data_IF_933537981932
#
_entry.id   IF_933537981932
#
_cell.length_a   1.000
_cell.length_b   1.000
_cell.length_c   1.000
_cell.angle_alpha   90.00
_cell.angle_beta   90.00
_cell.angle_gamma   90.00
#
_symmetry.space_group_name_H-M   'P 1'
#
loop_
_entity.id
_entity.type
_entity.pdbx_description
1 polymer ?
#
# COMPACT_ATOMS: atom_id res chain seq x y z
N UNK A 1 3.70 5.11 31.20
CA UNK A 1 4.95 5.16 31.70
C UNK A 1 5.81 5.28 30.93
N UNK A 2 7.12 5.68 30.79
CA UNK A 2 8.52 6.25 29.89
C UNK A 2 8.44 4.59 29.53
N UNK A 3 8.25 4.37 27.60
CA UNK A 3 8.72 3.20 27.01
C UNK A 3 10.33 4.00 26.58
N UNK A 4 10.89 2.95 25.75
CA UNK A 4 12.31 2.53 25.83
C UNK A 4 12.52 3.21 24.91
N UNK A 5 11.35 3.62 23.96
CA UNK A 5 11.07 4.29 22.58
C UNK A 5 11.08 6.13 22.41
N UNK A 6 10.88 6.52 23.05
CA UNK A 6 10.64 7.86 23.32
C UNK A 6 11.63 8.68 24.27
N UNK A 7 12.14 9.87 23.99
CA UNK A 7 12.69 10.65 24.92
C UNK A 7 12.44 11.01 26.28
N UNK A 8 13.44 10.98 27.08
CA UNK A 8 12.81 11.48 28.67
C UNK A 8 11.46 12.57 28.72
N UNK A 9 10.58 12.06 28.95
CA UNK A 9 9.51 13.38 29.19
C UNK A 9 9.04 13.90 27.64
N UNK A 10 9.21 12.99 26.71
CA UNK A 10 8.64 13.64 25.21
C UNK A 10 7.71 12.48 24.54
N UNK A 11 7.40 12.69 23.81
CA UNK A 11 6.11 12.30 22.94
C UNK A 11 7.07 11.93 21.68
N UNK A 12 8.44 12.31 21.65
CA UNK A 12 9.27 12.22 20.37
C UNK A 12 10.17 10.56 20.63
N UNK A 13 9.78 10.27 19.62
CA UNK A 13 10.66 8.59 19.49
C UNK A 13 11.48 9.05 18.97
N UNK A 14 12.60 8.30 19.64
CA UNK A 14 14.27 8.62 19.70
C UNK A 14 14.43 7.90 18.24
N UNK A 15 15.24 8.76 17.23
CA UNK A 15 15.65 8.54 16.34
C UNK A 15 16.96 8.86 15.48
N UNK A 16 17.45 8.27 14.52
CA UNK A 16 19.11 8.53 14.54
C UNK A 16 19.63 9.98 14.05
N UNK A 17 18.47 10.61 13.91
CA UNK A 17 18.87 12.00 13.52
C UNK A 17 19.15 13.04 14.90
N UNK A 18 18.90 12.55 15.57
CA UNK A 18 19.03 13.31 17.43
C UNK A 18 17.38 14.54 17.60
N UNK A 19 16.49 14.27 16.61
CA UNK A 19 15.47 15.27 16.30
C UNK A 19 14.75 15.27 17.73
N UNK A 20 14.68 16.21 19.05
CA UNK A 20 13.66 15.95 19.85
C UNK A 20 12.50 17.06 20.35
N UNK A 21 12.65 17.87 18.71
CA UNK A 21 11.63 19.29 18.84
C UNK A 21 10.27 18.18 17.80
N UNK A 22 9.15 17.91 18.18
CA UNK A 22 7.72 17.28 17.96
C UNK A 22 7.43 17.52 16.91
N UNK A 23 6.99 18.94 16.31
CA UNK A 23 6.79 19.15 14.94
C UNK A 23 8.01 19.00 13.97
N UNK A 24 9.10 19.52 13.88
CA UNK A 24 9.76 18.82 13.66
C UNK A 24 10.06 17.00 13.17
N UNK A 25 10.01 16.76 14.13
CA UNK A 25 10.22 15.17 14.40
C UNK A 25 9.10 14.69 13.31
N UNK A 26 7.69 14.94 13.34
CA UNK A 26 6.88 14.89 12.42
C UNK A 26 6.68 15.15 11.51
N UNK A 27 7.16 16.14 11.04
CA UNK A 27 7.17 16.69 9.72
C UNK A 27 8.93 15.18 9.01
N UNK A 28 9.68 15.55 9.46
CA UNK A 28 11.02 14.38 8.83
C UNK A 28 10.37 13.60 8.97
N UNK A 29 9.72 12.48 9.88
CA UNK A 29 9.18 11.41 9.66
C UNK A 29 8.14 10.98 8.66
N UNK A 30 7.20 12.23 8.66
CA UNK A 30 6.25 11.48 7.43
C UNK A 30 7.13 11.76 6.04
N UNK A 31 8.28 12.95 5.72
CA UNK A 31 8.39 12.97 5.02
C UNK A 31 9.31 11.79 4.05
N UNK A 32 10.37 10.85 4.90
CA UNK A 32 11.29 10.42 4.90
C UNK A 32 10.42 8.70 4.97
N UNK A 33 9.71 8.53 5.64
CA UNK A 33 8.74 7.32 5.27
C UNK A 33 7.76 7.00 4.16
N UNK A 34 7.35 8.43 3.44
CA UNK A 34 6.62 8.86 2.38
C UNK A 34 7.52 8.38 1.34
N UNK A 35 9.03 8.99 0.83
CA UNK A 35 9.80 8.39 0.13
C UNK A 35 9.70 6.83 0.16
N UNK A 36 10.56 6.29 1.12
CA UNK A 36 10.68 4.86 1.51
C UNK A 36 9.06 4.10 0.46
N UNK A 37 8.18 4.48 0.85
CA UNK A 37 6.82 3.62 0.55
C UNK A 37 6.67 4.85 -0.91
N UNK A 38 7.14 5.33 -1.85
CA UNK A 38 7.06 5.83 -2.86
C UNK A 38 7.81 4.52 -3.71
N UNK A 39 8.94 4.29 -3.13
CA UNK A 39 10.41 3.06 -3.38
C UNK A 39 9.30 2.13 -3.74
N UNK A 40 8.58 1.25 -2.54
CA UNK A 40 8.10 0.18 -2.27
C UNK A 40 6.72 0.05 -3.58
N UNK A 41 6.26 1.28 -3.77
CA UNK A 41 5.51 1.39 -5.05
C UNK A 41 5.97 0.50 -6.33
N UNK A 42 7.76 0.87 -6.74
CA UNK A 42 7.86 0.53 -8.00
C UNK A 42 9.10 -0.93 -7.91
N UNK A 43 9.23 -0.86 -6.26
CA UNK A 43 10.40 -2.33 -6.40
C UNK A 43 9.59 -2.98 -4.83
N UNK A 44 8.20 -3.35 -5.05
CA UNK A 44 7.35 -3.87 -3.71
C UNK A 44 8.30 -5.40 -3.29
N UNK A 45 8.72 -5.22 -2.28
CA UNK A 45 9.32 -6.16 -1.18
C UNK A 45 8.76 -7.47 -1.46
N UNK A 46 9.31 -8.58 -1.72
CA UNK A 46 8.78 -9.72 -2.11
C UNK A 46 8.61 -10.55 -0.83
N UNK A 47 7.20 -11.16 -0.65
CA UNK A 47 7.20 -12.04 0.83
C UNK A 47 5.22 -12.57 0.27
N UNK A 48 5.38 -13.54 1.46
CA UNK A 48 4.03 -14.62 1.65
C UNK A 48 2.89 -13.49 2.38
N UNK A 49 2.74 -12.99 2.84
CA UNK A 49 2.11 -12.05 3.69
C UNK A 49 1.95 -12.27 5.14
N UNK A 50 3.11 -13.04 5.90
CA UNK A 50 3.61 -13.28 6.89
C UNK A 50 4.20 -12.35 7.81
N UNK A 51 4.23 -12.45 9.16
CA UNK A 51 4.67 -11.25 10.03
C UNK A 51 6.24 -10.65 9.35
N UNK A 52 7.22 -12.08 9.04
CA UNK A 52 8.38 -11.29 8.63
C UNK A 52 8.25 -10.68 7.16
N UNK A 53 7.57 -10.63 6.70
CA UNK A 53 7.11 -9.97 5.40
C UNK A 53 6.53 -8.48 5.69
N UNK A 54 6.06 -8.36 6.66
CA UNK A 54 5.65 -7.24 7.35
C UNK A 54 6.39 -6.31 8.01
N UNK A 55 7.40 -7.16 8.82
CA UNK A 55 8.54 -6.55 9.54
C UNK A 55 9.99 -6.19 8.41
N UNK A 56 9.63 -6.86 6.97
CA UNK A 56 10.72 -6.43 6.06
C UNK A 56 10.19 -5.18 5.79
N UNK A 57 8.80 -5.39 5.74
CA UNK A 57 8.18 -3.77 4.67
C UNK A 57 8.56 -2.71 6.29
N UNK A 58 8.27 -2.76 7.13
CA UNK A 58 8.87 -1.61 8.64
C UNK A 58 10.35 -1.53 8.25
N UNK A 59 10.98 -2.17 8.39
CA UNK A 59 12.34 -2.21 8.16
C UNK A 59 12.31 -1.08 6.98
N UNK A 60 12.33 -1.61 5.96
CA UNK A 60 12.36 -0.46 5.07
C UNK A 60 11.96 0.68 5.22
N UNK A 61 10.90 0.85 5.59
CA UNK A 61 9.96 2.07 5.42
C UNK A 61 10.43 2.88 6.70
N UNK A 62 11.27 2.30 7.69
CA UNK A 62 11.67 3.08 9.01
C UNK A 62 13.05 3.48 9.13
N UNK A 63 13.91 2.55 7.96
CA UNK A 63 15.32 2.32 8.17
C UNK A 63 16.17 3.91 7.95
N UNK A 64 15.48 4.97 7.53
CA UNK A 64 16.60 6.06 7.82
C UNK A 64 16.12 6.94 9.44
N UNK A 65 15.45 6.56 9.94
CA UNK A 65 15.02 6.85 11.37
C UNK A 65 15.36 6.26 12.57
N UNK A 66 14.55 5.15 12.54
CA UNK A 66 14.90 3.70 13.31
C UNK A 66 15.56 3.03 13.71
N UNK A 67 16.44 2.64 14.96
CA UNK A 67 17.13 1.50 14.95
C UNK A 67 16.48 0.26 14.66
N UNK A 68 15.20 0.51 15.65
CA UNK A 68 14.21 -1.12 15.87
C UNK A 68 13.16 -1.09 14.83
N UNK A 69 14.06 -0.32 13.73
CA UNK A 69 12.63 -0.98 12.17
C UNK A 69 12.84 -2.26 11.83
N UNK A 70 11.16 -2.56 12.17
CA UNK A 70 11.19 -4.21 12.18
C UNK A 70 11.10 -5.34 13.43
N UNK A 71 11.43 -4.53 14.05
CA UNK A 71 11.11 -5.16 15.46
C UNK A 71 10.19 -5.16 16.12
N UNK A 72 9.39 -5.74 17.04
CA UNK A 72 8.04 -6.52 17.15
C UNK A 72 8.01 -5.42 18.80
N UNK A 73 7.22 -4.69 19.28
CA UNK A 73 7.21 -3.50 19.99
C UNK A 73 7.37 -4.69 21.55
N UNK A 74 7.63 -3.97 22.95
CA UNK A 74 7.52 -5.29 23.91
C UNK A 74 7.18 -4.54 25.12
N UNK A 75 6.51 -3.22 24.35
CA UNK A 75 5.48 -2.74 25.42
C UNK A 75 3.99 -2.15 25.00
N UNK A 76 3.41 -1.94 26.12
CA UNK A 76 1.61 -1.92 25.51
C UNK A 76 1.76 -0.58 24.75
N UNK A 77 1.00 -0.32 23.42
CA UNK A 77 0.49 0.79 22.44
C UNK A 77 -1.28 0.87 22.71
N UNK A 78 -1.85 2.36 22.49
CA UNK A 78 -2.73 2.26 22.35
C UNK A 78 -3.84 3.29 20.94
N UNK A 79 -4.47 3.36 20.01
CA UNK A 79 -4.59 4.04 19.30
C UNK A 79 -4.85 5.71 19.82
N UNK A 80 -3.92 7.04 19.36
CA UNK A 80 -4.32 7.81 20.17
C UNK A 80 -5.35 8.55 21.07
N UNK A 81 -5.15 8.00 21.99
CA UNK A 81 -6.40 8.68 22.78
C UNK A 81 -6.97 8.18 23.05
N UNK A 82 -7.51 7.12 22.98
CA UNK A 82 -8.93 6.34 22.62
C UNK A 82 -9.02 5.26 24.09
N UNK A 83 -8.06 4.97 24.40
CA UNK A 83 -7.71 3.53 25.43
C UNK A 83 -8.13 2.91 25.02
N UNK A 84 -8.20 2.29 24.16
CA UNK A 84 -8.37 1.18 23.33
C UNK A 84 -6.96 -0.02 22.98
N UNK A 85 -7.49 -0.83 23.72
CA UNK A 85 -5.53 -1.63 23.62
C UNK A 85 -5.57 -2.57 22.70
N UNK A 86 -4.21 -2.49 21.97
CA UNK A 86 -3.42 -3.07 20.95
C UNK A 86 -3.60 -4.52 21.96
N UNK A 87 -3.25 -5.53 20.94
CA UNK A 87 -2.00 -6.61 21.62
C UNK A 87 -1.46 -6.92 22.30
N UNK A 88 -1.65 -7.31 23.66
CA UNK A 88 0.06 -7.02 24.46
C UNK A 88 0.95 -8.18 23.93
N UNK A 89 2.05 -7.34 23.83
CA UNK A 89 3.67 -7.68 23.37
C UNK A 89 3.43 -9.46 23.43
N UNK A 90 3.21 -10.03 24.53
CA UNK A 90 3.52 -11.59 24.38
C UNK A 90 2.84 -12.39 23.82
N UNK A 91 1.56 -11.46 23.23
CA UNK A 91 1.04 -12.23 22.15
C UNK A 91 0.88 -12.20 20.64
N UNK A 92 2.09 -11.05 20.45
CA UNK A 92 1.49 -10.42 18.94
C UNK A 92 2.43 -11.37 18.06
N UNK A 93 3.23 -12.09 18.57
CA UNK A 93 3.96 -13.05 17.38
C UNK A 93 2.86 -13.95 17.30
N UNK A 94 2.51 -14.94 18.18
CA UNK A 94 1.29 -16.06 17.94
C UNK A 94 0.33 -15.38 17.65
N UNK A 95 -0.62 -14.58 17.65
CA UNK A 95 -1.90 -14.05 16.67
C UNK A 95 -1.07 -13.10 15.42
N UNK A 96 -0.35 -12.67 15.09
CA UNK A 96 -0.20 -12.71 14.20
C UNK A 96 0.18 -13.64 12.68
N UNK A 97 0.81 -15.23 13.60
CA UNK A 97 0.99 -16.12 12.99
C UNK A 97 -0.15 -16.75 12.58
N UNK A 98 -1.18 -16.67 13.22
CA UNK A 98 -2.77 -17.55 13.20
C UNK A 98 -3.31 -16.74 12.43
N UNK A 99 -3.56 -15.33 12.23
CA UNK A 99 -4.23 -14.37 11.33
C UNK A 99 -3.49 -14.69 9.98
N UNK A 100 -1.95 -14.36 9.91
CA UNK A 100 -1.51 -14.59 8.56
C UNK A 100 -1.49 -16.04 7.63
N UNK A 101 -1.76 -16.73 8.78
CA UNK A 101 -1.58 -18.50 8.53
C UNK A 101 -3.25 -18.51 7.92
N UNK A 102 -4.45 -18.40 8.20
CA UNK A 102 -5.65 -18.47 7.78
C UNK A 102 -5.59 -17.42 6.81
N UNK A 103 -5.21 -15.88 6.46
CA UNK A 103 -4.89 -15.70 5.11
C UNK A 103 -4.18 -16.71 4.21
N UNK A 104 -3.33 -17.18 4.69
CA UNK A 104 -2.69 -18.69 3.62
C UNK A 104 -3.44 -19.85 3.55
N UNK A 105 -4.48 -20.15 4.81
CA UNK A 105 -5.16 -20.99 4.05
C UNK A 105 -6.50 -20.99 3.10
N UNK A 106 -6.89 -19.66 3.29
CA UNK A 106 -7.37 -18.64 1.95
C UNK A 106 -6.94 -18.45 0.47
N UNK A 107 -5.63 -18.90 0.58
CA UNK A 107 -5.14 -19.07 -0.75
C UNK A 107 -5.14 -17.71 -1.21
N UNK A 108 -4.32 -16.86 -0.14
CA UNK A 108 -4.81 -15.09 -0.16
C UNK A 108 -5.71 -14.72 -0.95
N UNK A 109 -6.51 -14.56 -0.20
CA UNK A 109 -7.79 -14.17 -1.32
C UNK A 109 -8.14 -14.31 -2.49
N UNK A 110 -6.99 -15.25 -3.45
CA UNK A 110 -6.85 -15.35 -4.48
C UNK A 110 -8.18 -15.52 -5.23
N UNK A 111 -8.70 -15.14 -6.84
CA UNK A 111 -9.82 -16.04 -7.35
C UNK A 111 -11.14 -15.87 -6.19
N UNK A 112 -11.11 -14.71 -6.09
CA UNK A 112 -12.41 -14.36 -4.98
C UNK A 112 -13.42 -12.79 -6.11
N UNK A 113 -14.57 -13.64 -5.74
CA UNK A 113 -15.19 -11.80 -6.24
C UNK A 113 -14.97 -10.96 -5.29
N UNK A 114 -15.52 -9.56 -5.51
CA UNK A 114 -15.36 -8.59 -5.43
C UNK A 114 -15.74 -8.22 -3.68
N UNK A 115 -16.92 -8.89 -3.54
CA UNK A 115 -17.82 -9.10 -2.47
C UNK A 115 -16.78 -10.11 -1.19
N UNK A 116 -16.16 -11.36 -1.43
CA UNK A 116 -15.81 -11.97 -0.93
C UNK A 116 -14.08 -11.33 -0.74
N UNK A 117 -13.69 -10.95 -1.81
CA UNK A 117 -12.10 -10.18 -1.54
C UNK A 117 -12.38 -9.38 -0.54
N UNK A 118 -13.41 -8.39 -0.87
CA UNK A 118 -13.39 -6.70 0.04
C UNK A 118 -13.18 -7.57 1.73
N UNK A 119 -14.45 -8.45 1.88
CA UNK A 119 -14.27 -8.85 3.25
C UNK A 119 -13.17 -9.56 3.91
N UNK A 120 -12.61 -10.40 3.20
CA UNK A 120 -11.36 -10.92 3.78
C UNK A 120 -10.30 -10.14 3.66
N UNK A 121 -10.23 -9.37 2.83
CA UNK A 121 -9.21 -7.69 3.03
C UNK A 121 -9.54 -7.16 4.10
N UNK A 122 -10.77 -6.29 4.38
CA UNK A 122 -10.67 -5.57 5.57
C UNK A 122 -11.03 -6.50 7.06
N UNK A 123 -11.10 -8.10 6.75
CA UNK A 123 -10.79 -9.02 8.11
C UNK A 123 -9.32 -9.29 8.32
N UNK A 124 -9.10 -9.48 7.15
CA UNK A 124 -6.90 -9.74 7.83
C UNK A 124 -6.56 -7.86 7.95
N UNK A 125 -7.23 -6.90 7.39
CA UNK A 125 -6.39 -5.62 7.77
C UNK A 125 -6.47 -5.34 9.53
N UNK A 126 -8.12 -5.01 9.90
CA UNK A 126 -8.54 -5.45 11.26
C UNK A 126 -8.21 -6.20 12.15
N UNK A 127 -7.75 -6.78 11.70
CA UNK A 127 -7.36 -8.41 13.38
C UNK A 127 -5.75 -7.70 12.99
N UNK A 128 -5.08 -7.44 12.35
CA UNK A 128 -3.34 -6.99 11.76
C UNK A 128 -3.36 -5.53 12.63
N UNK A 129 -4.53 -4.72 12.55
CA UNK A 129 -4.74 -3.69 13.53
C UNK A 129 -4.62 -3.73 14.77
N UNK A 130 -5.61 -4.49 15.17
CA UNK A 130 -5.69 -5.23 16.60
C UNK A 130 -4.10 -5.40 17.14
N UNK A 131 -3.31 -6.24 16.47
CA UNK A 131 -2.23 -6.91 16.49
C UNK A 131 -1.15 -6.00 17.21
N UNK A 132 -1.18 -4.93 16.16
CA UNK A 132 -0.41 -3.62 15.85
C UNK A 132 1.28 -3.90 16.49
N UNK A 133 1.94 -4.97 15.30
CA UNK A 133 3.19 -5.44 16.13
C UNK A 133 4.32 -5.02 16.13
N UNK A 134 4.18 -3.33 15.75
CA UNK A 134 4.98 -2.19 16.04
C UNK A 134 5.22 -1.31 16.52
N UNK A 135 5.79 -0.63 17.18
CA UNK A 135 6.18 0.71 18.18
C UNK A 135 5.31 1.91 17.47
N UNK A 136 5.62 2.22 15.87
CA UNK A 136 4.53 3.00 15.12
C UNK A 136 4.90 2.65 14.07
N UNK A 137 4.26 3.39 12.71
CA UNK A 137 5.07 3.05 11.21
C UNK A 137 3.82 1.62 11.09
N UNK A 138 2.97 1.36 12.00
CA UNK A 138 2.20 0.03 11.37
C UNK A 138 1.13 0.22 10.65
N UNK A 139 0.83 1.38 10.62
CA UNK A 139 -0.62 1.87 9.33
C UNK A 139 0.03 2.06 8.31
N UNK A 140 1.13 2.56 8.00
CA UNK A 140 1.78 2.70 6.70
C UNK A 140 2.63 1.37 6.20
N UNK A 141 2.75 0.58 7.19
CA UNK A 141 3.39 -1.25 6.87
C UNK A 141 2.23 -2.09 6.22
N UNK A 142 1.52 -1.86 7.12
CA UNK A 142 -0.13 -2.67 6.51
C UNK A 142 -0.17 -1.44 5.00
N UNK A 143 -0.27 -0.35 4.78
CA UNK A 143 -0.96 0.05 4.01
C UNK A 143 0.01 -0.90 2.57
N UNK A 144 1.23 -0.74 2.22
CA UNK A 144 2.17 -1.35 1.46
C UNK A 144 1.54 -2.73 1.30
N UNK A 145 1.80 -3.49 2.23
CA UNK A 145 1.44 -5.00 2.28
C UNK A 145 0.03 -5.36 2.22
N UNK A 146 -1.08 -4.52 2.39
CA UNK A 146 -2.57 -4.97 1.79
C UNK A 146 -2.87 -4.37 0.59
N UNK A 147 -2.02 -3.02 -0.06
CA UNK A 147 -2.02 -3.09 -1.27
C UNK A 147 -1.90 -4.38 -2.25
N UNK A 148 -0.26 -4.09 -1.42
CA UNK A 148 0.25 -5.33 -2.23
C UNK A 148 -0.18 -6.93 -2.56
N UNK A 149 -1.43 -7.60 -1.42
CA UNK A 149 -1.97 -8.39 -1.46
C UNK A 149 -3.51 -8.07 -2.15
N UNK A 150 -3.66 -7.16 -2.44
CA UNK A 150 -4.94 -7.01 -3.43
C UNK A 150 -4.27 -6.89 -4.75
N UNK A 151 -3.33 -6.15 -5.02
CA UNK A 151 -2.68 -6.33 -6.22
C UNK A 151 -2.37 -7.81 -6.76
N UNK A 152 -1.92 -8.87 -5.98
CA UNK A 152 -1.44 -10.28 -6.53
C UNK A 152 -2.58 -10.89 -6.71
N UNK A 153 -3.63 -10.27 -5.93
CA UNK A 153 -5.30 -11.11 -6.08
C UNK A 153 -5.78 -10.56 -7.04
N UNK A 154 -5.65 -9.66 -8.12
CA UNK A 154 -6.28 -9.22 -9.18
C UNK A 154 -7.46 -7.84 -8.50
N UNK A 155 -6.94 -7.32 -7.65
CA UNK A 155 -7.85 -6.20 -7.52
C UNK A 155 -6.82 -4.65 -7.61
N UNK A 156 -7.49 -3.25 -7.08
CA UNK A 156 -6.81 -1.92 -7.09
C UNK A 156 -8.07 -1.04 -5.95
N UNK A 157 -7.41 -1.03 -5.24
CA UNK A 157 -8.00 -0.13 -4.13
C UNK A 157 -8.00 1.83 -4.74
N UNK A 158 -9.14 2.30 -4.67
CA UNK A 158 -8.99 3.51 -5.01
C UNK A 158 -9.23 4.36 -4.00
N UNK A 159 -8.06 4.82 -3.23
CA UNK A 159 -7.69 5.91 -2.19
C UNK A 159 -8.02 6.96 -2.40
N UNK A 160 -8.24 7.74 -3.52
CA UNK A 160 -8.87 8.87 -3.50
C UNK A 160 -10.25 8.84 -3.43
N UNK A 161 -11.01 8.01 -3.21
CA UNK A 161 -12.29 7.56 -2.57
C UNK A 161 -12.75 7.65 -1.37
N UNK A 162 -11.36 7.77 -0.70
CA UNK A 162 -11.52 7.00 0.56
C UNK A 162 -11.18 8.19 1.80
N UNK A 163 -11.75 8.78 2.10
CA UNK A 163 -11.03 9.82 3.26
C UNK A 163 -9.88 9.01 4.51
N UNK A 164 -8.65 9.72 4.46
CA UNK A 164 -8.02 9.05 5.30
C UNK A 164 -8.45 8.76 6.90
N UNK A 165 -9.19 9.86 7.27
CA UNK A 165 -9.77 10.04 8.32
C UNK A 165 -10.72 9.22 8.88
N UNK A 166 -11.62 9.18 7.66
CA UNK A 166 -12.86 8.05 7.97
C UNK A 166 -12.19 6.65 8.38
N UNK A 167 -10.83 6.47 7.10
CA UNK A 167 -10.30 5.29 7.13
C UNK A 167 -9.74 4.90 7.85
N UNK A 168 -8.78 5.81 9.28
CA UNK A 168 -8.06 5.59 10.73
C UNK A 168 -9.71 4.95 10.96
N UNK A 169 -10.33 5.70 11.57
CA UNK A 169 -11.55 5.44 11.81
C UNK A 169 -12.09 3.91 12.28
N UNK A 170 -12.65 3.85 10.88
CA UNK A 170 -13.29 2.37 10.69
C UNK A 170 -12.02 1.05 10.91
N UNK A 171 -10.80 1.58 10.89
CA UNK A 171 -9.75 0.48 11.81
C UNK A 171 -9.64 0.22 13.08
N UNK A 172 -10.18 1.66 13.66
CA UNK A 172 -10.02 1.33 15.11
C UNK A 172 -11.27 1.04 15.92
N UNK A 173 -12.61 1.07 15.00
CA UNK A 173 -13.41 0.29 15.44
C UNK A 173 -13.34 -0.69 15.05
N UNK A 174 -12.70 -1.38 14.16
CA UNK A 174 -12.51 -3.09 13.67
C UNK A 174 -11.67 -3.62 14.99
N UNK A 175 -11.12 -2.93 16.14
CA UNK A 175 -10.43 -3.60 17.50
C UNK A 175 -11.08 -4.39 18.25
N UNK A 176 -12.53 -3.08 18.56
CA UNK A 176 -13.56 -3.57 19.38
C UNK A 176 -14.58 -4.19 18.98
N UNK A 177 -15.05 -3.90 17.39
CA UNK A 177 -16.19 -4.32 17.02
C UNK A 177 -15.71 -5.85 15.79
N UNK A 178 -15.94 -5.20 14.93
CA UNK A 178 -15.63 -6.18 13.45
C UNK A 178 -14.77 -5.17 12.15
N UNK A 179 -14.52 -5.88 11.07
CA UNK A 179 -13.89 -5.50 10.13
C UNK A 179 -14.98 -4.77 8.72
N UNK A 180 -16.28 -5.01 8.85
CA UNK A 180 -17.41 -4.47 8.17
C UNK A 180 -17.34 -2.70 7.82
N UNK A 181 -16.73 -1.86 9.18
CA UNK A 181 -16.61 -0.41 8.25
C UNK A 181 -15.43 -0.51 7.38
N UNK A 182 -14.32 -1.19 7.51
CA UNK A 182 -13.17 -1.35 6.64
C UNK A 182 -13.53 -2.04 5.04
N UNK A 183 -15.05 -2.89 5.23
CA UNK A 183 -15.25 -3.69 3.84
C UNK A 183 -16.10 -2.53 3.41
N UNK A 184 -17.18 -1.70 4.01
CA UNK A 184 -17.64 -0.98 3.54
C UNK A 184 -17.31 0.07 2.69
N UNK A 185 -15.85 0.47 3.27
CA UNK A 185 -15.28 1.47 3.01
C UNK A 185 -14.28 0.91 1.57
N UNK A 186 -13.93 0.34 1.68
CA UNK A 186 -12.89 -0.72 0.53
C UNK A 186 -13.86 -1.09 -0.85
N UNK A 187 -14.64 -1.80 -0.46
CA UNK A 187 -15.97 -2.37 -1.66
C UNK A 187 -16.33 -1.61 -2.74
N UNK A 188 -17.05 -0.48 -2.56
CA UNK A 188 -17.72 -0.02 -3.95
C UNK A 188 -16.07 0.87 -3.88
N UNK A 189 -14.85 0.82 -3.60
CA UNK A 189 -13.66 1.41 -4.25
C UNK A 189 -12.75 0.43 -4.29
N UNK A 190 -13.14 -0.98 -4.54
CA UNK A 190 -12.26 -2.00 -5.31
C UNK A 190 -12.53 -2.59 -6.46
N UNK A 191 -12.46 -1.40 -7.58
CA UNK A 191 -12.77 -2.26 -8.66
C UNK A 191 -11.84 -3.60 -9.14
N UNK A 192 -12.07 -4.67 -9.96
CA UNK A 192 -11.32 -5.53 -10.81
C UNK A 192 -9.56 -4.75 -10.99
N UNK A 193 -8.80 -5.67 -10.47
CA UNK A 193 -7.69 -4.65 -10.94
C UNK A 193 -8.02 -5.64 -12.98
N UNK A 194 -7.92 -4.56 -13.41
CA UNK A 194 -7.80 -5.43 -15.12
C UNK A 194 -6.06 -5.23 -14.79
N UNK A 195 -5.00 -6.04 -14.28
CA UNK A 195 -3.64 -6.37 -14.41
C UNK A 195 -3.87 -6.16 -15.80
N UNK A 196 -3.47 -5.67 -16.78
CA UNK A 196 -2.97 -5.74 -18.45
C UNK A 196 -1.88 -5.19 -18.15
N UNK A 197 -0.31 -5.71 -18.40
CA UNK A 197 1.00 -5.11 -18.40
C UNK A 197 0.61 -4.55 -20.13
N UNK A 198 0.18 -2.99 -20.31
CA UNK A 198 0.24 -2.66 -21.78
C UNK A 198 1.36 -2.73 -21.97
N UNK A 199 1.68 -3.16 -23.34
CA UNK A 199 2.71 -2.91 -23.90
C UNK A 199 2.96 -2.25 -25.36
N UNK A 200 3.32 -0.70 -24.57
CA UNK A 200 3.13 0.01 -25.65
C UNK A 200 4.51 0.03 -26.72
N UNK A 201 5.08 -0.41 -27.78
CA UNK A 201 5.66 0.01 -29.30
C UNK A 201 5.20 1.51 -29.06
N UNK A 202 6.15 2.33 -29.08
CA UNK A 202 6.15 3.50 -30.10
C UNK A 202 7.77 3.40 -30.75
N UNK A 203 7.27 4.42 -32.18
CA UNK A 203 8.19 5.15 -33.06
C UNK A 203 8.77 6.26 -32.76
N UNK A 204 9.83 6.39 -32.27
CA UNK A 204 10.60 7.65 -31.99
C UNK A 204 11.21 8.23 -33.24
N UNK A 205 10.87 9.54 -33.62
CA UNK A 205 11.14 10.30 -34.92
C UNK A 205 12.74 9.82 -35.45
N UNK A 206 13.42 9.32 -34.76
CA UNK A 206 14.60 8.34 -35.72
C UNK A 206 14.44 6.96 -35.47
N UNK A 207 12.94 6.44 -35.71
CA UNK A 207 13.09 5.41 -36.17
C UNK A 207 12.91 3.97 -34.37
N UNK A 208 13.46 4.48 -34.10
CA UNK A 208 13.47 3.44 -32.90
C UNK A 208 12.37 3.04 -32.17
N UNK A 209 12.12 1.81 -32.10
CA UNK A 209 10.82 1.41 -31.04
C UNK A 209 11.71 1.26 -29.87
N UNK A 210 10.99 1.37 -29.10
CA UNK A 210 10.96 1.26 -27.22
C UNK A 210 9.85 0.75 -26.84
N UNK A 211 10.06 0.38 -25.84
CA UNK A 211 8.62 -0.62 -24.87
C UNK A 211 8.83 0.14 -23.42
N UNK A 212 7.67 0.85 -22.89
CA UNK A 212 7.68 1.22 -21.53
C UNK A 212 6.20 0.49 -20.69
N UNK A 213 6.29 -0.03 -19.56
CA UNK A 213 5.02 -1.06 -19.02
C UNK A 213 4.20 0.55 -18.05
N UNK A 214 3.24 0.83 -18.21
CA UNK A 214 2.48 1.34 -17.44
C UNK A 214 1.42 0.83 -16.96
N UNK A 215 1.33 1.10 -15.13
CA UNK A 215 0.12 0.52 -14.69
C UNK A 215 -1.01 1.51 -14.76
N UNK A 216 -2.37 1.17 -15.36
CA UNK A 216 -3.06 2.13 -14.85
C UNK A 216 -4.56 1.39 -14.25
N UNK A 217 -5.20 2.69 -13.37
CA UNK A 217 -6.17 2.21 -12.59
C UNK A 217 -7.73 2.71 -13.72
N UNK A 218 -8.37 1.36 -13.96
CA UNK A 218 -9.43 1.81 -14.82
C UNK A 218 -9.45 2.16 -16.11
N UNK A 219 -8.43 1.36 -17.38
CA UNK A 219 -8.83 1.91 -18.50
C UNK A 219 -9.88 1.09 -19.06
N UNK A 220 -11.03 2.54 -19.74
CA UNK A 220 -12.09 2.03 -20.43
C UNK A 220 -11.87 1.63 -21.54
N UNK A 221 -12.34 1.01 -22.28
CA UNK A 221 -12.09 0.51 -23.83
C UNK A 221 -12.25 1.85 -25.06
N UNK A 222 -11.67 2.36 -25.32
CA UNK A 222 -11.64 3.59 -25.96
C UNK A 222 -10.94 4.55 -25.48
N UNK A 223 -10.57 4.44 -24.16
CA UNK A 223 -9.30 5.79 -23.24
C UNK A 223 -8.07 5.74 -24.67
N UNK A 224 -7.61 6.86 -24.00
CA UNK A 224 -5.92 7.23 -24.49
C UNK A 224 -5.21 7.71 -23.68
N UNK A 225 -3.70 7.37 -24.24
CA UNK A 225 -2.80 7.50 -23.06
C UNK A 225 -1.91 9.18 -23.79
N UNK A 226 -2.14 10.13 -23.11
CA UNK A 226 -1.73 11.00 -23.50
C UNK A 226 -0.18 11.85 -22.80
N UNK A 227 1.24 12.07 -23.43
CA UNK A 227 1.99 12.55 -22.66
C UNK A 227 1.54 14.00 -22.86
N UNK A 228 1.94 14.85 -21.46
CA UNK A 228 1.86 16.32 -20.87
C UNK A 228 1.54 17.19 -22.07
N UNK A 229 2.09 17.12 -23.18
CA UNK A 229 2.98 17.61 -24.25
C UNK A 229 1.70 17.52 -25.41
N UNK A 230 0.68 16.36 -25.23
CA UNK A 230 -0.36 16.31 -26.55
C UNK A 230 -0.20 15.75 -27.34
N UNK A 231 1.07 14.63 -27.29
CA UNK A 231 1.47 13.55 -27.88
C UNK A 231 0.02 12.26 -27.72
N UNK A 232 -0.51 11.86 -28.47
CA UNK A 232 -1.93 10.78 -28.34
C UNK A 232 -0.96 9.63 -28.98
N UNK A 233 -0.47 8.85 -27.87
CA UNK A 233 -0.56 7.19 -28.26
C UNK A 233 -1.82 6.92 -28.27
N UNK A 234 -1.47 5.35 -28.71
CA UNK A 234 -2.70 4.54 -29.71
C UNK A 234 -4.02 4.84 -28.42
N UNK A 235 -4.89 4.02 -28.84
CA UNK A 235 -6.42 3.49 -28.67
C UNK A 235 -5.77 2.15 -27.23
N UNK A 236 -6.01 2.26 -26.11
CA UNK A 236 -6.07 1.06 -24.98
C UNK A 236 -6.68 -0.09 -26.08
N UNK A 237 -5.57 -1.18 -26.35
CA UNK A 237 -6.44 -2.24 -26.69
C UNK A 237 -6.18 -3.66 -25.74
N UNK A 238 -7.13 -4.30 -25.24
CA UNK A 238 -7.15 -5.41 -24.76
C UNK A 238 -6.64 -6.64 -25.40
N UNK A 239 -5.62 -6.79 -25.26
CA UNK A 239 -5.12 -8.39 -26.13
C UNK A 239 -4.06 -9.33 -25.43
N UNK A 240 -4.12 -10.22 -25.34
CA UNK A 240 -3.14 -11.50 -25.25
C UNK A 240 -1.60 -11.68 -26.22
N UNK A 241 -0.69 -11.01 -25.47
CA UNK A 241 0.76 -11.40 -26.25
C UNK A 241 1.67 -11.96 -25.45
N UNK A 242 2.45 -13.19 -26.05
CA UNK A 242 3.27 -13.85 -25.48
C UNK A 242 4.82 -12.96 -25.11
N UNK A 243 5.56 -13.84 -24.29
CA UNK A 243 6.27 -12.50 -23.77
C UNK A 243 8.03 -12.46 -24.80
N UNK A 244 8.33 -11.07 -24.55
CA UNK A 244 10.26 -11.14 -24.29
C UNK A 244 10.47 -9.66 -23.97
N UNK A 245 11.71 -10.19 -22.92
CA UNK A 245 12.90 -9.28 -22.74
C UNK A 245 12.75 -7.81 -22.65
N UNK A 246 12.72 -7.32 -21.27
CA UNK A 246 13.42 -6.00 -20.77
C UNK A 246 14.40 -5.70 -20.78
N UNK A 247 14.65 -4.12 -21.29
CA UNK A 247 15.60 -3.43 -21.03
C UNK A 247 15.00 -2.04 -20.21
N UNK A 248 15.05 -1.31 -19.60
CA UNK A 248 15.35 -0.02 -18.88
C UNK A 248 15.90 0.84 -19.59
N UNK A 249 16.23 2.08 -19.37
CA UNK A 249 16.51 3.28 -19.89
C UNK A 249 15.94 3.61 -21.28
N UNK A 250 15.07 4.70 -21.01
CA UNK A 250 14.44 5.98 -22.45
C UNK A 250 13.33 6.51 -22.10
N UNK A 251 12.99 6.46 -20.57
CA UNK A 251 11.73 7.17 -20.23
C UNK A 251 11.99 7.52 -18.52
N UNK A 252 12.84 8.86 -18.78
CA UNK A 252 12.97 9.58 -17.50
C UNK A 252 12.48 11.24 -17.38
N UNK A 253 11.81 11.18 -19.27
CA UNK A 253 11.15 12.94 -19.09
C UNK A 253 9.95 12.90 -18.62
N UNK A 254 8.87 12.36 -18.59
CA UNK A 254 7.40 12.88 -18.57
C UNK A 254 6.50 12.22 -18.47
N UNK A 255 5.86 12.30 -17.46
CA UNK A 255 4.30 11.80 -16.68
C UNK A 255 3.61 11.09 -18.06
N UNK A 256 2.69 10.26 -18.23
CA UNK A 256 1.94 9.87 -19.21
C UNK A 256 0.14 10.11 -18.16
N UNK A 257 -0.95 10.87 -19.19
CA UNK A 257 -2.16 10.62 -17.96
C UNK A 257 -3.13 9.98 -19.55
N UNK A 258 -4.32 10.12 -18.79
CA UNK A 258 -5.30 9.14 -19.08
C UNK A 258 -6.04 9.81 -19.52
N UNK A 259 -6.77 10.17 -20.93
CA UNK A 259 -7.55 10.92 -21.35
C UNK A 259 -8.93 9.92 -21.51
N UNK A 260 -9.96 10.19 -21.44
CA UNK A 260 -11.54 9.67 -21.85
C UNK A 260 -11.39 10.05 -23.44
N UNK A 261 -12.57 8.68 -24.23
CA UNK A 261 -12.65 9.07 -25.40
C UNK A 261 -13.67 10.87 -25.53
N UNK A 262 -13.58 11.33 -25.89
CA UNK A 262 -13.47 12.55 -26.87
C UNK A 262 -15.52 12.51 -26.96
N UNK A 263 -16.19 12.67 -26.58
CA UNK A 263 -17.55 12.93 -27.06
C UNK A 263 -17.91 13.54 -28.61
N UNK A 264 -18.35 12.31 -29.07
CA UNK A 264 -18.75 12.68 -30.63
C UNK A 264 -19.84 13.54 -30.15
N UNK A 265 -19.50 14.50 -30.76
CA UNK A 265 -20.21 15.63 -30.34
C UNK A 265 -21.59 15.42 -31.75
N UNK A 266 -22.78 15.67 -30.63
CA UNK A 266 -24.21 15.79 -31.21
C UNK A 266 -24.77 16.95 -30.42
#
# INVERSE_FOLDING_TARGET
MPDRYSYPNSLVLINKLGITDYDRWKAVETAAIHQRMVELTEHPIPGRFELAHLQAIHRHLTADLYVWGGDIRDTDTHPGGTGIAHCRPPFIVPEAERVFGELAAREHLRDLDADAFSDGLAWVWGETTAIHPFRDVNTRSQHIMFNQLASDAGWGIDWSQIPGDVFAHARTLAIVEDHTGIDALIRPNCPASSCWQDFFSFEGGGGGVGQAHVHLYRPVPGDRLVRAFGVVLGPVVLGAFDQRQRVGDLVEEQSLVLQGPEPAFA
#
